data_IF_625555333861
#
_entry.id   IF_625555333861
#
_cell.length_a   1.000
_cell.length_b   1.000
_cell.length_c   1.000
_cell.angle_alpha   90.00
_cell.angle_beta   90.00
_cell.angle_gamma   90.00
#
_symmetry.space_group_name_H-M   'P 1'
#
loop_
_entity.id
_entity.type
_entity.pdbx_description
1 polymer ?
#
# COMPACT_ATOMS: atom_id res chain seq x y z
N UNK A 1 5.85 6.26 -19.75
CA UNK A 1 5.42 5.40 -18.82
C UNK A 1 5.00 4.09 -19.55
N UNK A 2 5.19 4.39 -20.88
CA UNK A 2 4.41 2.96 -21.61
C UNK A 2 5.71 2.13 -22.14
N UNK A 3 6.98 2.26 -21.86
CA UNK A 3 8.12 0.93 -22.28
C UNK A 3 8.73 0.67 -20.88
N UNK A 4 7.97 0.82 -19.51
CA UNK A 4 8.16 -0.03 -18.18
C UNK A 4 7.67 -1.37 -18.03
N UNK A 5 8.38 -2.14 -17.67
CA UNK A 5 8.07 -3.73 -17.41
C UNK A 5 7.20 -3.07 -15.81
N UNK A 6 6.01 -3.84 -16.02
CA UNK A 6 5.29 -3.84 -14.52
C UNK A 6 4.59 -4.69 -13.79
N UNK A 7 4.72 -4.98 -12.89
CA UNK A 7 4.16 -5.05 -11.69
C UNK A 7 2.28 -4.97 -11.33
N UNK A 8 1.36 -6.18 -11.71
CA UNK A 8 -0.20 -5.31 -10.96
C UNK A 8 -0.15 -6.30 -10.22
N UNK A 9 -1.27 -5.66 -9.84
CA UNK A 9 -2.31 -6.27 -8.60
C UNK A 9 -3.11 -6.93 -9.86
N UNK A 10 -3.81 -8.72 -9.26
CA UNK A 10 -4.58 -9.57 -10.09
C UNK A 10 -6.03 -8.84 -10.02
N UNK A 11 -6.82 -9.96 -10.45
CA UNK A 11 -8.02 -9.72 -10.18
C UNK A 11 -9.18 -9.80 -9.15
N UNK A 12 -8.12 -10.44 -7.70
CA UNK A 12 -8.19 -10.73 -6.45
C UNK A 12 -8.25 -9.53 -5.77
N UNK A 13 -7.90 -8.44 -6.21
CA UNK A 13 -6.89 -7.01 -5.77
C UNK A 13 -7.99 -6.05 -6.48
N UNK A 14 -8.93 -6.45 -7.43
CA UNK A 14 -9.25 -5.25 -8.03
C UNK A 14 -10.02 -4.28 -7.24
N UNK A 15 -10.56 -4.44 -6.05
CA UNK A 15 -10.87 -3.70 -4.76
C UNK A 15 -9.81 -2.63 -4.44
N UNK A 16 -8.49 -2.90 -4.80
CA UNK A 16 -7.90 -1.62 -4.06
C UNK A 16 -7.89 -0.85 -5.26
N UNK A 17 -7.59 0.92 -4.66
CA UNK A 17 -7.19 1.55 -5.47
C UNK A 17 -6.05 1.44 -6.26
N UNK A 18 -5.19 1.09 -6.39
CA UNK A 18 -4.08 0.59 -6.97
C UNK A 18 -4.20 0.21 -8.35
N UNK A 19 -5.26 -0.95 -8.11
CA UNK A 19 -5.34 -1.61 -8.84
C UNK A 19 -6.31 -1.13 -10.13
N UNK A 20 -7.16 -0.31 -9.50
CA UNK A 20 -8.28 0.59 -10.58
C UNK A 20 -7.42 1.34 -11.05
N UNK A 21 -6.42 2.34 -10.31
CA UNK A 21 -5.67 3.23 -10.58
C UNK A 21 -5.26 2.34 -12.04
N UNK A 22 -3.94 1.53 -11.68
CA UNK A 22 -3.27 0.81 -12.99
C UNK A 22 -4.25 0.81 -14.26
N UNK A 23 -5.86 0.58 -14.17
CA UNK A 23 -6.76 0.18 -15.21
C UNK A 23 -6.92 1.35 -15.74
N UNK A 24 -7.28 2.57 -15.27
CA UNK A 24 -7.93 3.40 -15.57
C UNK A 24 -6.82 4.61 -16.54
N UNK A 25 -4.96 4.51 -15.85
CA UNK A 25 -3.80 5.04 -16.38
C UNK A 25 -3.45 4.70 -17.39
N UNK A 26 -3.67 3.34 -17.58
CA UNK A 26 -3.02 2.23 -18.60
C UNK A 26 -4.27 1.44 -18.97
N UNK A 27 -5.18 1.50 -19.70
CA UNK A 27 -5.64 0.88 -19.94
C UNK A 27 -5.83 -0.10 -20.60
N UNK A 28 -4.04 -0.35 -21.54
CA UNK A 28 -3.66 -1.58 -22.08
C UNK A 28 -2.58 -1.75 -21.96
N UNK A 29 -2.35 -1.89 -20.48
CA UNK A 29 -1.21 -2.27 -19.83
C UNK A 29 -1.58 -4.13 -19.90
N UNK A 30 -0.33 -4.66 -20.33
CA UNK A 30 0.01 -6.15 -20.39
C UNK A 30 0.99 -5.84 -19.00
N UNK A 31 0.79 -6.51 -17.68
CA UNK A 31 1.94 -6.67 -16.84
C UNK A 31 2.96 -7.83 -17.06
N UNK A 32 3.82 -7.63 -16.51
CA UNK A 32 4.85 -9.02 -16.69
C UNK A 32 4.39 -10.11 -15.29
N UNK A 33 3.90 -9.46 -14.67
CA UNK A 33 3.47 -10.30 -13.42
C UNK A 33 2.46 -9.46 -13.05
N UNK A 34 1.76 -10.43 -12.60
CA UNK A 34 0.06 -10.36 -11.71
C UNK A 34 0.22 -10.85 -10.47
N UNK A 35 0.20 -9.99 -9.22
CA UNK A 35 0.02 -10.49 -8.08
C UNK A 35 -1.57 -10.75 -7.12
N UNK A 36 -1.42 -11.44 -6.24
CA UNK A 36 -3.07 -11.37 -5.57
C UNK A 36 -2.38 -10.70 -3.97
N UNK A 37 -1.32 -10.26 -3.92
CA UNK A 37 -0.34 -9.39 -2.57
C UNK A 37 0.65 -8.31 -2.91
N UNK A 38 -0.07 -7.37 -2.12
CA UNK A 38 1.03 -6.38 -2.33
C UNK A 38 2.51 -6.93 -1.52
N UNK A 39 2.81 -7.40 -0.54
CA UNK A 39 3.94 -7.90 -0.20
C UNK A 39 4.65 -8.77 -1.42
N UNK A 40 4.34 -9.45 -2.26
CA UNK A 40 4.56 -10.17 -3.24
C UNK A 40 5.22 -9.10 -4.30
N UNK A 41 4.27 -8.13 -4.91
CA UNK A 41 4.43 -6.95 -5.90
C UNK A 41 5.51 -6.16 -5.17
N UNK A 42 5.93 -6.29 -3.65
CA UNK A 42 7.31 -5.16 -2.96
C UNK A 42 8.22 -6.41 -3.21
N UNK A 43 8.55 -6.97 -3.09
CA UNK A 43 9.48 -8.54 -3.46
C UNK A 43 10.06 -8.11 -4.69
N UNK A 44 9.09 -8.64 -5.46
CA UNK A 44 9.30 -8.86 -7.02
C UNK A 44 10.18 -7.00 -7.70
N UNK A 45 9.27 -5.87 -7.27
CA UNK A 45 9.84 -4.87 -7.14
C UNK A 45 11.34 -4.69 -7.18
N UNK A 46 11.80 -5.12 -5.92
CA UNK A 46 12.65 -5.18 -5.05
C UNK A 46 14.19 -6.26 -5.48
N UNK A 47 13.45 -7.05 -6.63
CA UNK A 47 14.10 -8.15 -7.47
C UNK A 47 14.13 -7.24 -9.02
N UNK A 48 13.62 -6.41 -9.12
CA UNK A 48 13.83 -5.60 -10.32
C UNK A 48 13.06 -5.83 -11.37
N UNK A 49 12.00 -6.61 -10.74
CA UNK A 49 10.95 -7.12 -11.71
C UNK A 49 10.41 -6.32 -12.89
N UNK A 50 10.12 -4.61 -11.94
CA UNK A 50 9.81 -3.91 -12.71
C UNK A 50 9.36 -2.85 -11.43
N UNK A 51 8.05 -1.65 -12.30
CA UNK A 51 7.44 -0.83 -11.40
C UNK A 51 6.14 -1.39 -10.76
N UNK A 52 5.93 -1.03 -9.21
CA UNK A 52 4.64 -1.86 -8.81
C UNK A 52 4.06 -0.57 -8.41
N UNK A 53 2.86 -0.12 -7.93
CA UNK A 53 1.85 0.59 -7.00
C UNK A 53 1.92 -0.17 -5.84
N UNK A 54 3.20 0.76 -4.76
CA UNK A 54 3.26 -0.01 -3.44
C UNK A 54 2.63 0.88 -2.47
N UNK A 55 2.43 0.52 -1.16
CA UNK A 55 1.92 1.29 -0.27
C UNK A 55 3.47 2.22 0.16
N UNK A 56 3.48 3.72 0.48
CA UNK A 56 4.58 3.96 0.77
C UNK A 56 5.26 3.33 2.45
N UNK A 57 4.45 3.18 3.21
CA UNK A 57 4.83 2.58 4.26
C UNK A 57 5.26 1.23 4.17
N UNK A 58 5.30 0.73 2.87
CA UNK A 58 5.69 -0.59 2.96
C UNK A 58 7.06 -0.47 1.98
N UNK A 59 7.20 0.76 0.92
CA UNK A 59 8.62 0.58 0.16
C UNK A 59 9.38 1.64 1.23
N UNK A 60 8.88 2.60 1.29
CA UNK A 60 10.17 3.87 1.60
C UNK A 60 11.17 3.38 2.62
N UNK A 61 10.33 2.49 3.54
CA UNK A 61 11.83 1.73 4.40
C UNK A 61 13.07 0.82 3.83
N UNK A 62 12.56 0.67 2.85
CA UNK A 62 13.15 -0.50 1.87
C UNK A 62 14.19 0.33 1.03
N UNK A 63 15.75 0.46 1.37
CA UNK A 63 17.03 0.68 0.53
C UNK A 63 16.94 0.00 -1.12
N UNK A 64 16.19 -0.89 -1.38
CA UNK A 64 16.74 -1.83 -2.12
C UNK A 64 15.01 -1.26 -3.32
N UNK A 65 14.63 -0.33 -3.34
CA UNK A 65 13.82 0.48 -3.62
C UNK A 65 13.83 1.58 -4.07
N UNK A 66 13.32 1.84 -4.74
CA UNK A 66 13.15 3.64 -5.22
C UNK A 66 11.87 4.24 -5.57
N UNK A 67 11.51 5.50 -5.09
CA UNK A 67 10.11 5.82 -5.78
C UNK A 67 10.18 6.57 -6.72
N UNK A 68 9.50 6.59 -7.91
CA UNK A 68 9.63 6.94 -9.28
C UNK A 68 8.77 7.74 -9.31
N UNK A 69 8.23 8.20 -8.58
CA UNK A 69 6.51 9.26 -8.05
C UNK A 69 7.00 9.81 -7.00
N UNK A 70 6.17 11.03 -6.91
CA UNK A 70 5.62 11.62 -5.43
C UNK A 70 4.56 10.78 -5.20
N UNK A 71 3.95 10.67 -3.37
CA UNK A 71 2.57 9.78 -3.97
C UNK A 71 1.40 10.43 -4.88
N UNK A 72 0.60 9.27 -4.98
CA UNK A 72 -0.04 9.60 -6.21
C UNK A 72 -1.62 9.47 -4.96
N UNK A 73 -2.38 10.87 -5.33
CA UNK A 73 -3.60 11.02 -4.34
C UNK A 73 -4.76 9.94 -4.77
N UNK A 74 -4.78 9.49 -5.76
CA UNK A 74 -6.00 8.71 -5.96
C UNK A 74 -5.75 7.24 -5.18
N UNK A 75 -4.37 7.11 -4.90
CA UNK A 75 -4.10 5.97 -4.32
C UNK A 75 -4.20 5.94 -2.78
N UNK A 76 -4.05 6.83 -2.48
CA UNK A 76 -4.50 6.85 -0.67
C UNK A 76 -5.67 6.13 -0.13
N UNK A 77 -5.21 5.50 0.71
CA UNK A 77 -6.30 4.66 1.45
C UNK A 77 -6.57 4.90 2.93
N UNK A 78 -7.40 5.23 3.98
CA UNK A 78 -7.33 5.04 5.42
C UNK A 78 -7.08 3.92 5.76
N UNK A 79 -6.51 4.19 6.71
CA UNK A 79 -6.26 3.26 7.77
C UNK A 79 -7.17 3.26 9.13
N UNK A 80 -7.88 1.98 9.36
CA UNK A 80 -8.96 2.32 10.16
C UNK A 80 -8.52 1.02 11.34
N UNK A 81 -8.88 1.25 12.95
CA UNK A 81 -9.07 0.11 13.71
C UNK A 81 -10.63 0.08 13.73
N UNK A 82 -10.57 -1.13 13.73
CA UNK A 82 -11.96 -1.31 13.64
C UNK A 82 -12.38 -3.13 15.03
N UNK A 83 -13.37 -2.59 15.58
CA UNK A 83 -13.88 -3.99 16.62
C UNK A 83 -14.74 -4.02 16.56
N UNK A 84 -15.27 -5.25 16.90
CA UNK A 84 -16.94 -5.51 17.40
C UNK A 84 -17.73 -4.87 17.64
N UNK A 85 -18.81 -4.31 17.78
CA UNK A 85 -19.72 -3.22 18.44
C UNK A 85 -19.66 -4.07 19.82
N UNK A 86 -19.94 -5.23 20.12
CA UNK A 86 -20.03 -5.54 21.55
C UNK A 86 -18.69 -5.42 22.48
N UNK A 87 -17.81 -5.45 21.50
CA UNK A 87 -16.31 -5.51 22.32
C UNK A 87 -15.90 -4.01 22.80
N UNK A 88 -16.55 -2.85 21.80
CA UNK A 88 -15.74 -1.60 22.22
C UNK A 88 -15.64 -1.43 23.89
N UNK A 89 -16.97 -2.39 24.32
CA UNK A 89 -16.75 -1.83 26.15
C UNK A 89 -16.12 -2.53 26.82
N UNK A 90 -15.35 -3.71 26.26
CA UNK A 90 -14.69 -4.55 27.15
C UNK A 90 -12.93 -3.70 27.45
N UNK A 91 -13.10 -3.87 28.54
CA UNK A 91 -11.92 -2.87 29.09
C UNK A 91 -10.94 -3.05 28.41
N UNK A 92 -10.45 -4.55 28.67
CA UNK A 92 -8.90 -4.53 27.67
C UNK A 92 -8.88 -4.74 26.37
N UNK A 93 -9.77 -4.58 25.85
CA UNK A 93 -10.07 -4.01 23.82
C UNK A 93 -10.11 -2.66 24.12
N UNK A 94 -10.45 -1.98 25.02
CA UNK A 94 -10.18 -0.23 24.85
C UNK A 94 -9.26 0.02 24.93
N UNK A 95 -8.30 -0.57 25.89
CA UNK A 95 -6.94 -0.29 26.45
C UNK A 95 -5.85 -0.69 25.44
N UNK A 96 -6.29 -2.28 24.26
CA UNK A 96 -5.21 -1.68 23.34
C UNK A 96 -5.83 -1.04 22.19
N UNK A 97 -6.93 -0.40 21.79
CA UNK A 97 -7.79 0.01 20.86
C UNK A 97 -6.59 1.63 20.95
N UNK A 98 -6.58 2.35 22.38
CA UNK A 98 -5.96 3.43 23.17
C UNK A 98 -4.61 2.82 22.84
N UNK A 99 -3.70 2.04 22.85
CA UNK A 99 -2.64 2.08 22.94
C UNK A 99 -2.21 1.91 20.99
N UNK A 100 -3.02 1.16 20.31
CA UNK A 100 -2.28 1.09 18.92
C UNK A 100 -2.77 2.94 18.74
N UNK A 101 -3.78 3.38 18.79
CA UNK A 101 -3.91 4.82 18.20
C UNK A 101 -2.70 5.85 18.59
N UNK A 102 -2.37 5.44 19.73
CA UNK A 102 -1.07 6.31 20.48
C UNK A 102 0.09 5.65 19.30
N UNK A 103 0.41 4.55 19.14
CA UNK A 103 1.72 3.83 18.48
C UNK A 103 1.85 4.30 17.56
N UNK A 104 0.45 4.06 16.90
CA UNK A 104 0.67 4.33 15.06
C UNK A 104 0.09 5.47 15.36
N UNK A 105 -0.07 6.44 15.50
CA UNK A 105 0.19 8.35 15.73
C UNK A 105 1.73 8.57 15.19
N UNK A 106 2.11 7.68 15.51
CA UNK A 106 3.91 7.54 15.50
C UNK A 106 4.47 7.65 14.13
N UNK A 107 3.53 6.98 13.51
CA UNK A 107 4.16 6.55 11.94
C UNK A 107 3.00 7.69 10.81
N UNK A 108 2.31 8.52 11.48
CA UNK A 108 1.39 9.64 10.20
C UNK A 108 2.33 9.69 9.42
N UNK A 109 3.36 10.36 9.22
CA UNK A 109 4.25 10.50 8.04
C UNK A 109 4.43 9.68 7.49
N UNK A 110 5.24 8.48 7.67
CA UNK A 110 5.14 7.17 6.19
C UNK A 110 4.20 6.90 6.27
N UNK A 111 2.39 6.89 7.01
CA UNK A 111 1.68 6.35 6.24
C UNK A 111 1.01 7.41 5.07
N UNK A 112 1.24 8.99 5.53
CA UNK A 112 1.10 10.14 4.31
C UNK A 112 2.13 9.84 3.41
N UNK A 113 3.20 9.04 3.41
CA UNK A 113 3.91 9.53 2.34
C UNK A 113 5.08 10.15 2.19
N UNK A 114 4.94 10.74 3.74
CA UNK A 114 5.93 12.35 3.95
C UNK A 114 7.43 11.88 4.22
N UNK A 115 7.66 10.53 4.01
CA UNK A 115 9.01 9.94 4.76
C UNK A 115 9.94 10.17 3.60
N UNK A 116 11.28 10.49 4.31
CA UNK A 116 12.50 10.88 3.39
C UNK A 116 13.26 9.48 2.60
N UNK A 117 13.33 9.53 1.41
CA UNK A 117 13.93 8.80 0.56
C UNK A 117 15.40 8.38 0.76
#
# INVERSE_FOLDING_TARGET
MEEQSWIAPDDSLAHLPSARWLRRTLPGLEPVIECNSVAAMHVLARGGAGLAPIPCFLADPDPGLERVTPPIPELTVGLWLLTHRDLRRVARIRALLDFLHVALGEYTALFAGEGDT
#
